data_IF_369746030140
#
_entry.id   IF_369746030140
#
_cell.length_a   1.000
_cell.length_b   1.000
_cell.length_c   1.000
_cell.angle_alpha   90.00
_cell.angle_beta   90.00
_cell.angle_gamma   90.00
#
_symmetry.space_group_name_H-M   'P 1'
#
loop_
_entity.id
_entity.type
_entity.pdbx_description
1 polymer ?
#
# COMPACT_ATOMS: atom_id res chain seq x y z
N UNK A 1 11.60 25.70 -38.52
CA UNK A 1 10.88 26.44 -37.52
C UNK A 1 10.19 25.61 -36.48
N UNK A 2 10.90 24.87 -35.20
CA UNK A 2 9.82 24.39 -34.75
C UNK A 2 9.03 25.35 -33.23
N UNK A 3 7.99 25.31 -33.70
CA UNK A 3 7.41 26.40 -32.66
C UNK A 3 6.81 25.02 -31.22
N UNK A 4 8.09 25.80 -30.32
CA UNK A 4 7.83 25.56 -29.04
C UNK A 4 6.35 25.82 -28.06
N UNK A 5 5.71 24.92 -27.53
CA UNK A 5 4.61 24.88 -26.95
C UNK A 5 4.49 25.78 -26.14
N UNK A 6 3.83 27.42 -26.29
CA UNK A 6 3.60 27.87 -25.65
C UNK A 6 2.64 28.20 -24.38
N UNK A 7 2.38 27.00 -24.10
CA UNK A 7 1.06 26.64 -23.17
C UNK A 7 1.69 25.87 -21.73
N UNK A 8 3.46 25.45 -22.13
CA UNK A 8 4.61 24.47 -21.12
C UNK A 8 5.21 25.47 -20.51
N UNK A 9 5.13 27.09 -20.73
CA UNK A 9 5.60 28.16 -20.54
C UNK A 9 5.55 28.40 -18.52
N UNK A 10 4.91 27.60 -18.64
CA UNK A 10 3.58 28.02 -17.09
C UNK A 10 4.99 27.23 -15.72
N UNK A 11 5.37 25.89 -16.43
CA UNK A 11 5.96 25.23 -15.25
C UNK A 11 7.34 25.34 -15.61
N UNK A 12 7.83 25.69 -14.62
CA UNK A 12 9.32 25.83 -14.56
C UNK A 12 9.96 24.53 -14.60
N UNK A 13 11.49 24.22 -15.27
CA UNK A 13 12.30 23.12 -14.82
C UNK A 13 12.59 22.58 -13.51
N UNK A 14 12.97 23.77 -12.21
CA UNK A 14 12.36 23.73 -10.98
C UNK A 14 11.70 23.81 -10.56
N UNK A 15 10.11 24.06 -10.91
CA UNK A 15 9.55 23.88 -10.23
C UNK A 15 8.98 22.28 -10.73
N UNK A 16 9.10 21.67 -11.78
CA UNK A 16 8.81 20.07 -12.19
C UNK A 16 9.96 19.39 -11.52
N UNK A 17 10.88 19.62 -11.12
CA UNK A 17 11.87 19.26 -10.47
C UNK A 17 11.44 18.77 -9.35
N UNK A 18 11.46 19.83 -8.68
CA UNK A 18 10.52 19.81 -7.32
C UNK A 18 9.63 19.00 -6.76
N UNK A 19 8.71 18.84 -7.95
CA UNK A 19 7.20 18.26 -7.96
C UNK A 19 7.46 16.60 -8.33
N UNK A 20 8.73 16.48 -9.08
CA UNK A 20 9.24 14.87 -9.22
C UNK A 20 9.95 14.38 -7.55
N UNK A 21 10.31 15.21 -7.03
CA UNK A 21 11.30 15.07 -6.19
C UNK A 21 10.24 14.91 -4.65
N UNK A 22 9.39 15.97 -4.58
CA UNK A 22 8.08 15.35 -3.50
C UNK A 22 7.81 14.04 -3.49
N UNK A 23 7.00 14.40 -4.77
CA UNK A 23 6.06 13.24 -5.19
C UNK A 23 6.72 11.68 -4.96
N UNK A 24 8.39 11.43 -5.52
CA UNK A 24 9.07 10.71 -5.55
C UNK A 24 9.45 10.49 -4.27
N UNK A 25 9.71 10.83 -3.10
CA UNK A 25 10.04 10.43 -1.80
C UNK A 25 8.69 9.94 -1.12
N UNK A 26 7.79 10.25 -1.52
CA UNK A 26 6.35 9.78 -0.99
C UNK A 26 5.81 8.62 -1.45
N UNK A 27 5.94 8.51 -2.65
CA UNK A 27 5.66 7.58 -3.83
C UNK A 27 6.69 6.82 -3.27
N UNK A 28 8.03 6.50 -2.85
CA UNK A 28 8.69 5.45 -2.60
C UNK A 28 8.40 5.19 -1.18
N UNK A 29 8.10 5.96 -0.38
CA UNK A 29 7.34 5.66 1.27
C UNK A 29 6.51 5.14 1.08
N UNK A 30 5.92 4.73 -0.02
CA UNK A 30 4.23 4.37 0.08
C UNK A 30 4.69 2.86 -0.77
N UNK A 31 5.97 2.17 -0.66
CA UNK A 31 6.01 0.86 -1.57
C UNK A 31 5.39 1.32 -3.15
N UNK A 32 5.62 2.19 -3.58
CA UNK A 32 5.31 2.99 -4.93
C UNK A 32 3.85 2.85 -4.81
N UNK A 33 3.01 2.77 -4.11
CA UNK A 33 1.80 3.12 -4.13
C UNK A 33 1.02 4.33 -4.33
N UNK A 34 -0.43 4.68 -4.23
CA UNK A 34 -1.25 5.73 -4.54
C UNK A 34 -0.86 6.75 -3.63
N UNK A 35 -0.60 7.96 -3.94
CA UNK A 35 -0.54 9.10 -2.71
C UNK A 35 -2.45 9.62 -2.57
N UNK A 36 -2.37 9.65 -1.40
CA UNK A 36 -3.73 10.19 -0.97
C UNK A 36 -4.15 11.44 -1.18
N UNK A 37 -5.20 12.42 -1.09
CA UNK A 37 -5.22 13.67 -1.22
C UNK A 37 -4.27 14.39 -0.27
N UNK A 38 -4.28 14.53 1.19
CA UNK A 38 -2.80 14.92 2.13
C UNK A 38 -1.85 14.87 1.56
N UNK A 39 -1.20 13.51 0.82
CA UNK A 39 0.06 13.56 -0.11
C UNK A 39 0.23 14.61 -1.08
N UNK A 40 -0.56 14.94 -1.77
CA UNK A 40 -0.84 15.91 -2.72
C UNK A 40 -1.04 16.75 -2.71
N UNK A 41 -1.72 17.43 -1.42
CA UNK A 41 -1.71 19.18 -0.77
C UNK A 41 -0.12 19.10 -0.25
N UNK A 42 0.92 17.95 0.37
CA UNK A 42 1.85 18.39 1.05
C UNK A 42 2.94 18.81 -0.18
N UNK A 43 2.73 17.98 -1.45
CA UNK A 43 3.48 17.85 -3.09
C UNK A 43 3.39 19.25 -3.22
N UNK A 44 1.84 19.83 -3.28
CA UNK A 44 2.04 21.10 -3.81
C UNK A 44 2.15 21.88 -2.85
N UNK A 45 2.23 22.27 -1.70
CA UNK A 45 3.14 22.91 -0.69
C UNK A 45 4.70 23.00 -0.78
N UNK A 46 5.35 21.64 -1.07
CA UNK A 46 6.68 21.93 -1.45
C UNK A 46 7.00 22.70 -3.08
N UNK A 47 6.02 22.21 -3.87
CA UNK A 47 6.28 22.96 -4.89
C UNK A 47 6.08 24.52 -5.16
N UNK A 48 5.02 25.29 -4.33
CA UNK A 48 4.84 26.58 -3.87
C UNK A 48 6.10 27.24 -2.91
N UNK A 49 6.23 26.75 -2.43
CA UNK A 49 7.72 27.22 -1.33
C UNK A 49 8.89 27.53 -2.03
N UNK A 50 8.97 26.47 -3.50
CA UNK A 50 10.33 26.62 -4.32
C UNK A 50 9.94 27.60 -5.86
N UNK A 51 8.70 28.41 -5.61
CA UNK A 51 7.84 29.08 -6.49
C UNK A 51 8.98 30.58 -6.38
N UNK A 52 9.48 31.01 -7.42
CA UNK A 52 10.04 32.54 -7.93
C UNK A 52 9.13 33.38 -8.23
N UNK A 53 8.05 33.21 -8.54
CA UNK A 53 6.88 33.87 -8.76
C UNK A 53 5.66 34.17 -8.14
N UNK A 54 5.20 34.74 -6.96
CA UNK A 54 4.68 34.89 -5.87
C UNK A 54 3.43 35.89 -6.27
N UNK A 55 3.52 36.21 -7.71
CA UNK A 55 2.52 36.83 -8.63
C UNK A 55 1.22 36.13 -8.67
N UNK A 56 1.74 35.17 -8.90
CA UNK A 56 0.51 34.12 -9.73
C UNK A 56 -0.28 33.26 -8.37
N UNK A 57 -1.01 33.10 -8.36
CA UNK A 57 -1.73 31.83 -7.50
C UNK A 57 -0.91 30.69 -7.43
N UNK A 58 -1.15 30.17 -5.99
CA UNK A 58 -0.29 29.16 -6.12
C UNK A 58 -1.15 27.60 -6.20
N UNK A 59 -0.16 26.92 -6.66
CA UNK A 59 -0.71 25.30 -7.67
C UNK A 59 -1.13 24.82 -6.61
N UNK A 60 -2.50 24.15 -7.15
CA UNK A 60 -3.45 23.43 -6.79
C UNK A 60 -2.60 21.85 -6.71
N UNK A 61 -2.87 20.62 -5.53
CA UNK A 61 -3.06 19.08 -5.79
C UNK A 61 -3.17 18.46 -7.05
N UNK A 62 -4.24 19.26 -7.68
CA UNK A 62 -4.72 18.14 -8.44
C UNK A 62 -4.00 19.14 -10.08
N UNK A 63 -3.27 20.29 -9.60
CA UNK A 63 -2.57 20.87 -10.75
C UNK A 63 -1.19 20.06 -10.84
N UNK A 64 -0.67 19.36 -9.64
CA UNK A 64 0.80 18.84 -9.18
C UNK A 64 0.61 17.64 -9.95
N UNK A 65 -0.58 16.69 -9.73
CA UNK A 65 -0.95 15.90 -10.44
C UNK A 65 -1.21 15.95 -12.14
N UNK A 66 -2.00 16.41 -12.81
CA UNK A 66 -1.87 16.51 -14.06
C UNK A 66 -0.56 16.88 -14.79
N UNK A 67 0.16 17.67 -13.74
CA UNK A 67 1.66 18.03 -14.53
C UNK A 67 2.22 16.69 -14.35
N UNK A 68 2.38 15.66 -12.91
CA UNK A 68 2.60 14.60 -12.64
C UNK A 68 2.36 13.61 -13.80
N UNK A 69 1.43 13.66 -14.79
CA UNK A 69 0.82 12.42 -15.64
C UNK A 69 0.95 12.83 -16.97
N UNK A 70 1.84 14.28 -17.51
CA UNK A 70 2.05 14.48 -18.43
C UNK A 70 3.84 14.25 -18.39
N UNK A 71 4.57 14.45 -17.11
CA UNK A 71 5.98 13.61 -17.04
C UNK A 71 5.80 12.36 -17.08
N UNK A 72 4.90 11.72 -16.39
CA UNK A 72 5.05 10.43 -16.63
C UNK A 72 4.71 9.82 -18.24
N UNK A 73 3.53 10.27 -18.87
CA UNK A 73 3.44 9.90 -20.07
C UNK A 73 4.90 10.35 -20.98
N UNK A 74 5.40 11.49 -20.73
CA UNK A 74 6.68 11.57 -21.31
C UNK A 74 7.51 10.86 -21.14
N UNK A 75 7.70 10.31 -19.72
CA UNK A 75 8.94 9.20 -19.68
C UNK A 75 8.82 8.17 -20.23
N UNK A 76 7.29 7.26 -20.85
CA UNK A 76 6.78 6.28 -21.05
C UNK A 76 7.33 6.57 -22.71
N UNK A 77 7.21 7.83 -23.41
CA UNK A 77 7.17 8.03 -24.46
C UNK A 77 9.20 7.64 -25.04
N UNK A 78 9.67 8.27 -24.15
CA UNK A 78 11.32 8.41 -24.08
C UNK A 78 11.52 7.38 -23.70
N UNK A 79 11.25 6.33 -22.45
CA UNK A 79 11.89 4.91 -22.61
C UNK A 79 11.09 3.86 -23.86
N UNK A 80 10.50 4.17 -24.04
CA UNK A 80 10.86 3.59 -25.81
C UNK A 80 10.79 3.59 -26.86
N UNK A 81 12.06 4.68 -26.62
CA UNK A 81 12.90 4.88 -27.55
C UNK A 81 14.36 4.24 -27.13
N UNK A 82 14.68 3.82 -28.11
CA UNK A 82 16.21 3.24 -28.49
C UNK A 82 17.33 3.95 -27.79
N UNK A 83 17.35 4.77 -27.95
CA UNK A 83 18.05 6.16 -28.07
C UNK A 83 18.27 6.97 -26.42
N UNK A 84 19.57 7.09 -25.68
CA UNK A 84 19.75 7.41 -24.58
C UNK A 84 19.14 9.15 -24.46
N UNK A 85 17.95 9.23 -23.43
CA UNK A 85 16.95 10.25 -23.35
C UNK A 85 17.88 11.44 -22.81
N UNK A 86 17.96 12.05 -23.98
CA UNK A 86 18.26 13.94 -23.45
C UNK A 86 17.53 14.64 -22.75
N UNK A 87 16.31 13.90 -21.78
CA UNK A 87 15.68 14.86 -21.41
C UNK A 87 15.86 14.89 -19.48
N UNK A 88 16.19 15.73 -19.22
CA UNK A 88 16.92 16.11 -17.73
C UNK A 88 16.29 15.30 -16.99
N UNK A 89 15.04 15.30 -17.30
CA UNK A 89 14.09 14.17 -15.97
C UNK A 89 14.27 12.16 -16.10
N UNK A 90 14.62 11.80 -17.19
CA UNK A 90 14.45 10.50 -17.36
C UNK A 90 15.11 9.62 -16.49
N UNK A 91 16.65 9.97 -16.31
CA UNK A 91 17.14 9.35 -15.16
C UNK A 91 16.49 8.61 -13.98
N UNK A 92 16.08 9.84 -13.70
CA UNK A 92 15.31 10.42 -12.12
C UNK A 92 14.09 9.42 -12.30
N UNK A 93 13.15 9.82 -13.32
CA UNK A 93 11.87 8.90 -13.55
C UNK A 93 12.10 7.75 -13.90
N UNK A 94 12.93 7.21 -14.39
CA UNK A 94 13.71 5.50 -14.51
C UNK A 94 13.99 5.30 -13.07
N UNK A 95 14.73 6.01 -12.46
CA UNK A 95 15.00 5.65 -11.10
C UNK A 95 13.29 4.98 -10.10
N UNK A 96 12.52 5.89 -10.13
CA UNK A 96 11.44 5.72 -9.51
C UNK A 96 10.28 5.07 -10.12
N UNK A 97 10.48 4.93 -11.35
CA UNK A 97 8.98 3.86 -11.90
C UNK A 97 9.49 2.84 -11.97
N UNK A 98 10.98 2.41 -12.68
CA UNK A 98 11.35 0.85 -13.29
C UNK A 98 12.37 0.30 -11.89
N UNK A 99 12.23 0.40 -10.75
CA UNK A 99 12.77 -0.43 -10.28
C UNK A 99 14.52 0.07 -9.76
N UNK A 100 14.72 1.30 -9.91
CA UNK A 100 16.41 1.55 -9.57
C UNK A 100 16.83 0.07 -10.49
N UNK A 101 16.67 -0.47 -11.49
CA UNK A 101 18.04 -1.28 -12.34
C UNK A 101 18.02 0.15 -13.75
N UNK A 102 19.19 0.92 -13.35
CA UNK A 102 20.18 1.19 -14.23
C UNK A 102 20.53 0.22 -15.41
N UNK A 103 19.43 0.48 -16.47
CA UNK A 103 19.52 -0.26 -17.56
C UNK A 103 21.03 0.23 -18.38
N UNK A 104 21.54 -0.72 -18.78
CA UNK A 104 22.88 -0.12 -19.72
C UNK A 104 22.29 -0.46 -20.81
N UNK A 105 22.90 0.18 -22.13
CA UNK A 105 22.10 0.55 -23.39
C UNK A 105 22.36 -0.51 -24.35
N UNK A 106 21.55 -1.51 -24.85
CA UNK A 106 21.51 -1.57 -25.97
C UNK A 106 20.59 -2.60 -26.33
N UNK A 107 19.33 -2.33 -27.34
CA UNK A 107 19.71 -1.88 -29.07
C UNK A 107 18.51 -3.02 -29.91
N UNK A 108 17.50 -2.34 -29.82
CA UNK A 108 16.69 -2.66 -31.04
C UNK A 108 16.13 -4.38 -31.11
N UNK A 109 14.99 -5.05 -31.47
CA UNK A 109 14.16 -4.28 -32.33
C UNK A 109 12.57 -4.93 -32.30
N UNK A 110 11.66 -4.93 -31.99
CA UNK A 110 9.92 -4.51 -32.87
C UNK A 110 9.38 -5.99 -33.00
N UNK A 111 8.45 -5.67 -33.00
CA UNK A 111 6.90 -6.66 -33.62
C UNK A 111 6.22 -7.65 -32.85
N UNK A 112 4.93 -7.05 -31.93
CA UNK A 112 3.60 -7.16 -32.72
C UNK A 112 3.63 -8.67 -33.15
N UNK A 113 1.96 -8.93 -31.90
CA UNK A 113 1.28 -8.98 -31.79
C UNK A 113 0.12 -9.86 -31.45
N UNK A 114 -0.84 -9.54 -30.49
CA UNK A 114 -2.50 -10.98 -30.26
C UNK A 114 -2.45 -12.37 -29.74
N UNK A 115 -3.43 -11.59 -28.75
CA UNK A 115 -3.99 -13.40 -27.80
C UNK A 115 -4.07 -14.48 -28.58
N UNK A 116 -4.02 -15.57 -28.06
CA UNK A 116 -4.97 -15.92 -26.51
C UNK A 116 -4.90 -18.12 -26.29
N UNK A 117 -5.25 -18.08 -25.11
CA UNK A 117 -5.59 -19.36 -24.21
C UNK A 117 -4.99 -20.32 -23.77
N UNK A 118 -4.82 -20.99 -23.25
CA UNK A 118 -4.78 -22.50 -22.39
C UNK A 118 -3.96 -23.37 -22.39
N UNK A 119 -3.22 -23.34 -21.65
CA UNK A 119 -3.03 -24.78 -20.68
C UNK A 119 -2.15 -26.30 -21.66
N UNK A 120 -1.22 -26.53 -21.58
CA UNK A 120 -1.45 -28.41 -21.18
C UNK A 120 0.07 -27.80 -20.82
N UNK A 121 0.73 -29.03 -19.62
CA UNK A 121 1.74 -29.47 -19.41
C UNK A 121 2.13 -30.29 -20.12
N UNK A 122 3.15 -30.53 -21.43
CA UNK A 122 3.86 -31.67 -21.75
C UNK A 122 5.41 -31.17 -22.02
N UNK A 123 5.73 -32.22 -21.41
CA UNK A 123 7.77 -32.40 -21.54
C UNK A 123 7.92 -33.07 -23.43
N UNK A 124 8.50 -32.28 -24.08
CA UNK A 124 8.92 -32.43 -25.58
C UNK A 124 10.27 -32.04 -25.47
N UNK A 125 11.28 -32.83 -25.49
CA UNK A 125 12.10 -33.36 -26.03
C UNK A 125 12.60 -32.73 -27.58
N UNK A 126 12.88 -31.85 -28.10
CA UNK A 126 13.31 -31.74 -29.70
C UNK A 126 14.81 -31.50 -30.22
N UNK A 127 15.29 -32.40 -30.97
CA UNK A 127 16.88 -32.27 -31.06
C UNK A 127 16.36 -31.27 -32.29
N UNK A 128 17.56 -30.58 -32.65
CA UNK A 128 18.25 -29.93 -33.49
C UNK A 128 17.80 -28.75 -34.21
N UNK A 129 18.50 -27.16 -34.41
CA UNK A 129 19.23 -26.84 -35.14
C UNK A 129 19.53 -25.48 -34.35
N UNK A 130 20.99 -25.39 -34.38
CA UNK A 130 21.46 -24.05 -33.17
C UNK A 130 21.23 -22.65 -34.10
N UNK A 131 20.58 -22.21 -32.79
CA UNK A 131 20.86 -20.73 -33.04
C UNK A 131 21.14 -20.13 -31.51
N UNK A 132 22.38 -19.64 -30.95
CA UNK A 132 23.15 -19.89 -29.74
C UNK A 132 22.78 -18.65 -29.07
N UNK A 133 21.03 -18.41 -28.63
CA UNK A 133 20.46 -17.41 -27.88
C UNK A 133 19.24 -18.36 -27.30
N UNK A 134 19.01 -18.99 -27.39
CA UNK A 134 17.59 -19.38 -26.85
C UNK A 134 17.68 -20.07 -25.75
N UNK A 135 18.86 -21.03 -25.18
CA UNK A 135 18.83 -21.91 -23.86
C UNK A 135 19.61 -20.70 -23.37
N UNK A 136 19.66 -19.30 -22.95
CA UNK A 136 19.94 -18.66 -22.05
C UNK A 136 18.86 -17.92 -22.11
N UNK A 137 18.33 -17.25 -22.86
CA UNK A 137 16.66 -16.97 -22.35
C UNK A 137 15.57 -17.62 -21.67
N UNK A 138 15.67 -19.39 -21.80
CA UNK A 138 14.80 -19.93 -21.55
C UNK A 138 15.37 -19.94 -20.10
N UNK A 139 16.76 -20.27 -20.16
CA UNK A 139 17.28 -20.11 -18.50
C UNK A 139 17.00 -18.67 -17.79
N UNK A 140 17.56 -17.36 -18.74
CA UNK A 140 16.91 -16.28 -17.68
C UNK A 140 15.69 -16.28 -16.85
N UNK A 141 14.30 -16.72 -17.85
CA UNK A 141 12.69 -16.88 -17.49
C UNK A 141 13.13 -17.48 -16.11
N UNK A 142 13.48 -18.67 -16.60
CA UNK A 142 13.44 -19.57 -15.17
C UNK A 142 14.20 -19.00 -13.90
N UNK A 143 15.22 -18.07 -13.59
CA UNK A 143 15.79 -17.74 -12.56
C UNK A 143 15.23 -16.48 -12.42
N UNK A 144 14.23 -16.01 -13.35
CA UNK A 144 13.34 -14.73 -12.93
C UNK A 144 12.43 -15.31 -12.33
N UNK A 145 11.61 -16.00 -12.77
CA UNK A 145 10.65 -17.31 -11.77
C UNK A 145 10.54 -17.31 -10.47
N UNK A 146 11.80 -17.88 -10.15
CA UNK A 146 12.41 -18.19 -8.81
C UNK A 146 12.95 -17.23 -8.28
N UNK A 147 13.42 -16.07 -8.64
CA UNK A 147 13.43 -14.83 -8.10
C UNK A 147 12.09 -14.11 -7.37
N UNK A 148 11.32 -14.07 -8.53
CA UNK A 148 10.09 -13.61 -8.43
C UNK A 148 8.85 -14.37 -7.26
N UNK A 149 9.29 -15.72 -7.12
CA UNK A 149 8.63 -16.44 -6.50
C UNK A 149 9.62 -16.28 -5.03
N UNK A 150 10.34 -16.23 -4.61
CA UNK A 150 11.15 -15.82 -3.51
C UNK A 150 10.86 -14.26 -2.88
N UNK A 151 10.64 -13.68 -3.88
CA UNK A 151 10.34 -12.11 -3.43
C UNK A 151 8.61 -11.80 -3.24
N UNK A 152 7.92 -12.52 -3.71
CA UNK A 152 6.76 -12.58 -3.28
C UNK A 152 6.59 -13.32 -2.13
N UNK A 153 6.65 -14.31 -2.02
CA UNK A 153 7.04 -15.36 -0.87
C UNK A 153 7.51 -14.50 0.66
N UNK A 154 8.46 -13.66 0.44
CA UNK A 154 9.21 -13.40 1.51
C UNK A 154 8.09 -11.82 1.87
N UNK A 155 7.18 -11.05 1.18
CA UNK A 155 6.98 -10.21 0.94
C UNK A 155 5.15 -10.85 1.86
N UNK A 156 4.85 -11.97 1.19
CA UNK A 156 3.71 -12.44 1.90
C UNK A 156 4.01 -13.19 3.19
N UNK A 157 4.88 -13.63 3.58
CA UNK A 157 5.66 -13.34 4.73
C UNK A 157 5.68 -12.74 6.21
N UNK A 158 6.36 -11.52 5.73
CA UNK A 158 6.28 -10.56 6.40
C UNK A 158 4.89 -9.69 6.19
N UNK A 159 3.84 -9.70 5.72
CA UNK A 159 2.77 -9.54 5.84
C UNK A 159 2.00 -10.39 6.61
N UNK A 160 1.84 -11.67 6.63
CA UNK A 160 1.34 -12.77 7.14
C UNK A 160 1.87 -12.83 8.84
N UNK A 161 3.53 -12.07 9.15
CA UNK A 161 4.16 -12.44 10.39
C UNK A 161 3.24 -10.86 11.17
N UNK A 162 3.19 -9.75 10.25
CA UNK A 162 2.39 -8.70 10.76
C UNK A 162 1.03 -8.59 11.08
N UNK A 163 0.40 -9.83 10.72
CA UNK A 163 -1.22 -9.40 10.63
C UNK A 163 -1.11 -10.67 11.55
N UNK A 164 -0.45 -11.76 12.29
CA UNK A 164 -0.53 -12.28 13.18
C UNK A 164 -0.14 -11.77 14.25
N UNK A 165 0.65 -10.66 14.09
CA UNK A 165 1.04 -9.65 15.77
C UNK A 165 -0.01 -8.71 15.60
N UNK A 166 -0.66 -8.57 14.68
CA UNK A 166 -2.41 -7.56 14.46
C UNK A 166 -3.50 -8.68 15.32
N UNK A 167 -3.39 -9.43 14.91
CA UNK A 167 -4.16 -10.64 15.46
C UNK A 167 -3.91 -11.54 16.89
N UNK A 168 -2.34 -11.21 17.16
CA UNK A 168 -2.86 -12.01 18.56
C UNK A 168 -2.96 -10.67 19.36
N UNK A 169 -2.53 -9.41 19.37
CA UNK A 169 -3.04 -7.97 20.32
C UNK A 169 -4.63 -7.66 20.31
N UNK A 170 -5.24 -7.94 19.25
CA UNK A 170 -6.43 -8.22 19.07
C UNK A 170 -7.15 -9.22 20.04
N UNK A 171 -6.89 -10.56 20.06
CA UNK A 171 -7.13 -11.71 20.62
C UNK A 171 -6.48 -11.74 22.41
N UNK A 172 -5.56 -10.70 22.57
CA UNK A 172 -5.35 -10.31 23.80
C UNK A 172 -6.56 -9.31 24.60
N UNK A 173 -7.08 -8.32 23.54
CA UNK A 173 -7.89 -7.54 24.11
C UNK A 173 -9.48 -7.71 24.42
N UNK A 174 -9.83 -8.73 23.47
CA UNK A 174 -11.09 -9.49 23.29
C UNK A 174 -11.14 -10.32 24.67
N UNK A 175 -9.94 -11.44 24.40
CA UNK A 175 -9.43 -12.07 26.33
C UNK A 175 -9.65 -11.66 27.40
N UNK A 176 -9.25 -9.96 27.75
CA UNK A 176 -8.98 -9.63 28.68
C UNK A 176 -10.53 -9.15 28.65
N UNK A 177 -11.20 -8.46 27.66
CA UNK A 177 -13.08 -8.06 27.77
C UNK A 177 -13.63 -8.63 28.13
N UNK A 178 -13.47 -10.34 27.50
CA UNK A 178 -14.20 -11.74 27.68
C UNK A 178 -14.21 -12.00 29.41
N UNK A 179 -12.81 -11.92 29.71
CA UNK A 179 -12.31 -11.98 31.22
C UNK A 179 -13.12 -11.41 32.37
N UNK A 180 -12.67 -9.95 31.65
CA UNK A 180 -13.93 -8.91 32.95
C UNK A 180 -15.34 -8.92 33.19
N UNK A 181 -15.79 -9.38 31.81
CA UNK A 181 -17.18 -9.44 31.88
C UNK A 181 -17.88 -11.09 32.79
N UNK A 182 -16.70 -12.47 32.59
CA UNK A 182 -17.22 -13.13 33.23
C UNK A 182 -16.94 -13.16 34.70
N UNK A 183 -15.80 -12.27 35.17
CA UNK A 183 -15.42 -12.22 36.31
C UNK A 183 -16.62 -11.67 37.41
N UNK A 184 -17.03 -10.07 36.77
CA UNK A 184 -18.13 -9.43 36.99
C UNK A 184 -19.68 -10.57 36.99
N UNK A 185 -19.27 -11.28 36.31
CA UNK A 185 -20.95 -12.11 36.15
C UNK A 185 -21.16 -13.00 37.35
N UNK A 186 -19.74 -13.39 37.84
CA UNK A 186 -19.57 -14.55 38.68
C UNK A 186 -19.84 -13.53 39.94
N UNK A 187 -19.27 -12.43 40.39
CA UNK A 187 -19.84 -11.46 41.46
C UNK A 187 -21.11 -11.19 41.49
N UNK A 188 -21.62 -10.84 40.50
CA UNK A 188 -23.29 -10.35 40.49
C UNK A 188 -23.89 -11.48 41.17
N UNK A 189 -23.52 -12.82 40.57
CA UNK A 189 -24.15 -14.52 40.86
C UNK A 189 -24.16 -14.40 42.53
N UNK A 190 -22.75 -14.46 43.00
CA UNK A 190 -22.72 -14.24 44.58
C UNK A 190 -23.18 -13.50 45.39
N UNK A 191 -22.99 -12.63 44.95
CA UNK A 191 -24.05 -11.15 45.61
C UNK A 191 -25.59 -11.78 45.75
N UNK A 192 -26.07 -11.79 44.21
CA UNK A 192 -27.64 -12.21 44.15
C UNK A 192 -28.02 -13.95 44.79
N UNK A 193 -26.67 -14.53 45.57
CA UNK A 193 -27.11 -15.57 45.94
C UNK A 193 -27.24 -15.25 47.79
N UNK A 194 -26.09 -14.30 48.27
CA UNK A 194 -26.19 -13.71 49.65
C UNK A 194 -27.36 -12.95 49.45
N UNK A 195 -28.23 -12.19 48.84
CA UNK A 195 -29.20 -11.59 48.92
C UNK A 195 -30.99 -12.36 48.85
N UNK A 196 -30.92 -13.69 48.31
CA UNK A 196 -31.55 -14.85 48.53
C UNK A 196 -31.53 -14.96 49.29
N UNK A 197 -30.09 -15.74 50.22
CA UNK A 197 -30.34 -16.54 51.62
C UNK A 197 -31.14 -15.56 52.79
N UNK A 198 -30.43 -13.62 52.70
CA UNK A 198 -30.46 -12.83 53.28
C UNK A 198 -32.38 -12.90 53.55
N UNK A 199 -32.81 -12.59 52.29
CA UNK A 199 -34.53 -12.93 52.30
C UNK A 199 -35.57 -14.06 52.77
N UNK A 200 -34.87 -15.13 52.40
CA UNK A 200 -34.94 -16.44 53.26
C UNK A 200 -34.93 -16.67 54.84
N UNK A 201 -34.00 -15.70 55.36
CA UNK A 201 -34.05 -15.57 56.99
C UNK A 201 -34.95 -14.75 57.30
N UNK A 202 -34.83 -13.68 56.67
CA UNK A 202 -35.66 -12.52 57.16
C UNK A 202 -37.16 -12.98 57.20
N UNK A 203 -37.54 -14.13 55.65
CA UNK A 203 -38.84 -14.82 55.46
C UNK A 203 -39.26 -15.13 56.98
N UNK A 204 -38.40 -16.25 57.23
CA UNK A 204 -38.68 -16.81 58.35
C UNK A 204 -38.55 -16.52 59.75
N UNK A 205 -37.85 -15.87 59.67
CA UNK A 205 -37.84 -14.78 61.17
C UNK A 205 -39.32 -13.64 61.41
N UNK A 206 -39.73 -13.55 59.91
CA UNK A 206 -41.26 -12.42 59.71
C UNK A 206 -42.24 -13.36 60.26
N UNK A 207 -42.14 -14.74 60.02
CA UNK A 207 -43.42 -16.05 60.52
C UNK A 207 -43.17 -16.89 61.92
N UNK A 208 -41.95 -16.11 62.63
CA UNK A 208 -41.85 -16.24 64.33
C UNK A 208 -42.46 -15.12 64.73
N UNK A 209 -42.38 -13.94 64.08
CA UNK A 209 -42.91 -12.75 65.27
C UNK A 209 -44.17 -12.89 65.79
N UNK A 210 -44.48 -13.06 67.20
CA UNK A 210 -45.31 -13.54 68.15
C UNK A 210 -46.23 -12.07 68.15
N UNK A 211 -47.70 -12.97 67.45
CA UNK A 211 -48.58 -12.04 67.21
C UNK A 211 -48.83 -11.17 68.77
N UNK A 212 -48.60 -9.91 68.66
CA UNK A 212 -49.05 -8.96 69.62
C UNK A 212 -50.64 -9.43 69.80
N UNK A 213 -51.49 -9.50 70.82
CA UNK A 213 -52.32 -10.02 71.25
C UNK A 213 -52.98 -8.29 71.37
N UNK A 214 -54.61 -8.41 70.91
CA UNK A 214 -55.37 -7.15 71.03
C UNK A 214 -55.87 -6.91 72.52
N UNK A 215 -54.76 -5.41 73.05
CA UNK A 215 -55.57 -5.22 74.41
C UNK A 215 -57.01 -4.50 74.13
N UNK A 216 -57.79 -5.20 75.15
CA UNK A 216 -59.23 -4.30 75.51
C UNK A 216 -59.81 -3.13 75.27
#
# INVERSE_FOLDING_TARGET
>A
MNTRNSRDECWTESATKTLIDSWGDRYLKLNRGNLRQADWKDVANAVNSTRDDFTKPPRSDIQCKNRLDTVKKKYKLEKSKNIESKWPFFKKMDYLLAGGKLMKSKGGLSGEGESVSNVVSEKVEFGGSGCSGDEELGNAFVRFAEVYERVENSKWDAFVKMEKERLEFVKEVEFGRVKMLMETQLEIEKIRGMMMKKRAVSSVRDSLSPEKKPEL
#
